data_IF_468199051090
#
_entry.id   IF_468199051090
#
_cell.length_a   1.000
_cell.length_b   1.000
_cell.length_c   1.000
_cell.angle_alpha   90.00
_cell.angle_beta   90.00
_cell.angle_gamma   90.00
#
_symmetry.space_group_name_H-M   'P 1'
#
loop_
_entity.id
_entity.type
_entity.pdbx_description
1 polymer ?
#
# COMPACT_ATOMS: atom_id res chain seq x y z
N UNK A 1 -20.67 16.83 65.41
CA UNK A 1 -21.03 15.86 65.35
C UNK A 1 -21.80 14.78 64.68
N UNK A 2 -20.50 13.47 63.90
CA UNK A 2 -20.26 12.44 62.93
C UNK A 2 -21.33 12.63 62.15
N UNK A 3 -21.49 12.60 61.32
CA UNK A 3 -21.73 10.94 59.99
C UNK A 3 -21.20 10.69 58.69
N UNK A 4 -19.87 10.70 58.95
CA UNK A 4 -19.37 9.78 57.58
C UNK A 4 -20.66 8.82 57.12
N UNK A 5 -20.41 8.56 55.68
CA UNK A 5 -21.13 6.96 54.77
C UNK A 5 -20.21 7.26 53.92
N UNK A 6 -19.61 6.17 53.64
CA UNK A 6 -18.53 5.22 52.98
C UNK A 6 -18.98 5.19 51.78
N UNK A 7 -18.03 5.66 50.55
CA UNK A 7 -17.75 5.17 49.11
C UNK A 7 -16.89 4.17 49.15
N UNK A 8 -17.69 2.56 49.13
CA UNK A 8 -16.86 1.56 48.60
C UNK A 8 -16.17 1.68 47.66
N UNK A 9 -14.80 1.00 47.67
CA UNK A 9 -14.51 0.37 46.66
C UNK A 9 -15.01 -0.35 45.58
N UNK A 10 -14.87 -0.36 44.07
CA UNK A 10 -15.59 -1.71 43.47
C UNK A 10 -13.75 -1.89 42.78
N UNK A 11 -13.60 -3.13 43.21
CA UNK A 11 -12.36 -3.80 42.24
C UNK A 11 -12.61 -4.52 40.95
N UNK A 12 -11.74 -3.95 40.25
CA UNK A 12 -12.04 -5.38 39.19
C UNK A 12 -12.59 -4.71 37.85
N UNK A 13 -11.70 -4.42 36.79
CA UNK A 13 -12.46 -4.44 35.42
C UNK A 13 -10.96 -3.95 34.45
N UNK A 14 -9.91 -4.31 34.07
CA UNK A 14 -8.63 -3.77 33.58
C UNK A 14 -9.48 -3.82 31.90
N UNK A 15 -9.97 -2.59 31.54
CA UNK A 15 -10.32 -2.31 30.33
C UNK A 15 -8.42 -1.72 29.55
N UNK A 16 -7.85 -2.21 29.84
CA UNK A 16 -6.89 -1.67 28.74
C UNK A 16 -7.12 -1.80 27.82
N UNK A 17 -7.72 -0.46 27.26
CA UNK A 17 -8.11 0.19 25.96
C UNK A 17 -6.51 0.24 25.34
N UNK A 18 -6.77 -0.70 24.60
CA UNK A 18 -5.56 -0.48 23.45
C UNK A 18 -6.73 0.40 22.38
N UNK A 19 -6.07 1.99 22.62
CA UNK A 19 -6.73 2.88 21.87
C UNK A 19 -5.64 2.41 20.65
N UNK A 20 -6.38 1.67 19.62
CA UNK A 20 -6.01 1.70 18.19
C UNK A 20 -6.00 3.05 17.60
N UNK A 21 -5.03 3.30 18.14
CA UNK A 21 -5.01 5.22 17.65
C UNK A 21 -5.10 4.72 16.02
N UNK A 22 -5.67 5.71 15.54
CA UNK A 22 -6.25 5.85 13.62
C UNK A 22 -4.97 5.79 13.09
N UNK A 23 -4.54 4.87 12.40
CA UNK A 23 -3.19 5.41 11.58
C UNK A 23 -3.53 6.41 10.62
N UNK A 24 -3.06 7.42 11.23
CA UNK A 24 -2.61 8.56 10.46
C UNK A 24 -2.44 8.39 9.07
N UNK A 25 -3.05 9.05 8.27
CA UNK A 25 -3.01 8.59 6.95
C UNK A 25 -1.79 9.26 6.49
N UNK A 26 -0.36 8.53 6.57
CA UNK A 26 0.52 9.14 6.17
C UNK A 26 0.93 9.84 4.31
N UNK A 27 1.22 11.24 5.43
CA UNK A 27 1.06 11.99 3.92
C UNK A 27 2.30 11.56 3.37
N UNK A 28 2.07 11.48 1.64
CA UNK A 28 2.73 10.44 0.43
C UNK A 28 3.99 12.13 0.39
N UNK A 29 4.89 11.49 0.19
CA UNK A 29 6.12 12.77 -0.50
C UNK A 29 5.13 13.23 -1.91
N UNK A 30 5.77 14.38 -2.17
CA UNK A 30 5.61 14.87 -3.43
C UNK A 30 5.78 14.15 -4.84
N UNK A 31 7.11 13.17 -4.74
CA UNK A 31 7.54 12.13 -5.47
C UNK A 31 6.62 11.04 -5.83
N UNK A 32 5.73 10.50 -4.50
CA UNK A 32 4.43 9.61 -4.42
C UNK A 32 3.40 10.11 -5.35
N UNK A 33 3.32 11.06 -4.68
CA UNK A 33 1.93 11.77 -5.42
C UNK A 33 2.41 11.85 -7.11
N UNK A 34 3.68 12.42 -7.40
CA UNK A 34 4.11 12.35 -8.78
C UNK A 34 3.38 11.27 -9.62
N UNK A 35 4.01 10.15 -9.04
CA UNK A 35 4.03 8.79 -9.27
C UNK A 35 2.86 7.99 -9.84
N UNK A 36 1.54 8.50 -8.52
CA UNK A 36 0.41 7.97 -8.54
C UNK A 36 -0.69 9.10 -10.03
N UNK A 37 0.19 10.59 -10.13
CA UNK A 37 -1.03 11.23 -11.49
C UNK A 37 -0.48 10.18 -12.81
N UNK A 38 0.65 9.95 -13.03
CA UNK A 38 1.01 8.34 -14.00
C UNK A 38 -0.11 7.13 -13.94
N UNK A 39 -0.61 7.40 -13.05
CA UNK A 39 -1.70 5.88 -12.58
C UNK A 39 -2.66 6.20 -12.52
N UNK A 40 -3.37 7.48 -13.17
CA UNK A 40 -4.86 7.95 -13.41
C UNK A 40 -5.36 7.15 -14.30
N UNK A 41 -6.78 7.27 -14.42
CA UNK A 41 -7.62 7.00 -15.30
C UNK A 41 -7.57 6.90 -17.00
N UNK A 42 -6.48 8.09 -17.35
CA UNK A 42 -6.79 8.49 -18.49
C UNK A 42 -4.85 7.45 -18.83
N UNK A 43 -4.38 8.07 -18.43
CA UNK A 43 -2.64 7.36 -18.74
C UNK A 43 -2.20 5.88 -17.98
N UNK A 44 -3.02 5.48 -17.20
CA UNK A 44 -2.84 4.39 -16.71
C UNK A 44 -3.38 2.91 -17.38
N UNK A 45 -4.02 2.84 -18.03
CA UNK A 45 -4.30 1.61 -19.12
C UNK A 45 -3.05 1.54 -20.50
N UNK A 46 -2.59 3.02 -20.38
CA UNK A 46 -1.25 2.95 -21.07
C UNK A 46 -0.07 2.05 -20.81
N UNK A 47 -0.06 3.05 -19.53
CA UNK A 47 1.23 2.65 -18.63
C UNK A 47 1.27 1.20 -18.36
N UNK A 48 0.00 0.48 -18.05
CA UNK A 48 0.02 -0.99 -17.83
C UNK A 48 0.16 -1.69 -18.91
N UNK A 49 -0.12 -1.41 -20.38
CA UNK A 49 0.05 -1.76 -21.65
C UNK A 49 1.51 -1.89 -21.51
N UNK A 50 2.28 -0.66 -21.29
CA UNK A 50 3.52 -0.82 -21.79
C UNK A 50 4.55 -1.37 -20.67
N UNK A 51 4.08 -1.50 -19.23
CA UNK A 51 4.61 -2.45 -18.87
C UNK A 51 4.67 -4.29 -18.65
N UNK A 52 3.94 -4.40 -19.25
CA UNK A 52 3.64 -5.50 -20.09
C UNK A 52 4.39 -6.25 -21.25
N UNK A 53 4.27 -5.39 -21.62
CA UNK A 53 5.03 -5.20 -22.88
C UNK A 53 6.65 -5.38 -22.85
N UNK A 54 7.19 -4.55 -21.71
CA UNK A 54 8.65 -4.86 -21.84
C UNK A 54 8.77 -5.46 -20.62
N UNK A 55 8.13 -5.76 -19.54
CA UNK A 55 8.14 -7.57 -19.17
C UNK A 55 8.39 -8.99 -20.10
N UNK A 56 7.09 -9.05 -21.26
CA UNK A 56 6.78 -10.10 -22.20
C UNK A 56 8.79 -9.41 -22.66
N UNK A 57 8.57 -8.68 -23.54
CA UNK A 57 10.29 -8.79 -23.88
C UNK A 57 10.96 -9.26 -23.24
N UNK A 58 11.47 -8.99 -22.09
CA UNK A 58 12.51 -9.41 -21.49
C UNK A 58 12.55 -10.68 -20.87
N UNK A 59 11.12 -11.12 -20.91
CA UNK A 59 11.23 -12.50 -20.38
C UNK A 59 11.40 -13.58 -21.37
N UNK A 60 10.15 -12.62 -22.62
CA UNK A 60 10.40 -13.96 -23.97
C UNK A 60 11.37 -14.06 -24.86
N UNK A 61 11.09 -12.42 -25.45
CA UNK A 61 12.31 -11.89 -26.55
C UNK A 61 13.87 -11.76 -26.18
N UNK A 62 14.28 -11.61 -25.29
CA UNK A 62 15.58 -11.42 -24.63
C UNK A 62 16.57 -12.62 -25.17
N UNK A 63 17.77 -12.27 -25.82
CA UNK A 63 18.70 -13.71 -25.91
C UNK A 63 19.02 -13.45 -24.39
N UNK A 64 19.77 -12.76 -23.52
CA UNK A 64 20.61 -12.87 -22.55
C UNK A 64 20.01 -13.00 -21.67
N UNK A 65 20.56 -14.56 -20.87
CA UNK A 65 20.04 -14.95 -19.64
C UNK A 65 19.91 -13.81 -18.33
N UNK A 66 18.33 -13.96 -17.75
CA UNK A 66 18.39 -12.48 -16.55
C UNK A 66 18.67 -13.44 -15.33
N UNK A 67 19.18 -13.38 -14.90
CA UNK A 67 20.68 -13.07 -13.26
C UNK A 67 18.82 -12.85 -12.39
N UNK A 68 19.13 -13.08 -10.90
CA UNK A 68 18.07 -12.85 -9.96
C UNK A 68 18.09 -11.62 -9.66
N UNK A 69 18.88 -10.04 -9.84
CA UNK A 69 18.67 -9.28 -9.57
C UNK A 69 17.29 -8.17 -11.28
N UNK A 70 17.29 -8.74 -12.04
CA UNK A 70 16.64 -8.60 -13.25
C UNK A 70 15.41 -9.99 -12.90
N UNK A 71 15.47 -10.82 -12.21
CA UNK A 71 13.83 -11.00 -11.75
C UNK A 71 13.13 -10.53 -10.65
N UNK A 72 14.61 -10.61 -9.75
CA UNK A 72 13.16 -9.10 -8.77
C UNK A 72 12.86 -7.98 -9.38
N UNK A 73 13.51 -7.50 -10.31
CA UNK A 73 13.10 -5.94 -11.12
C UNK A 73 11.89 -6.37 -12.08
N UNK A 74 11.73 -7.64 -12.67
CA UNK A 74 10.67 -8.11 -13.95
C UNK A 74 9.95 -7.89 -12.35
N UNK A 75 9.59 -8.78 -11.37
CA UNK A 75 8.53 -9.26 -10.42
C UNK A 75 8.11 -7.70 -10.01
N UNK A 76 8.81 -6.60 -9.97
CA UNK A 76 8.29 -5.47 -9.47
C UNK A 76 7.76 -4.65 -10.87
N UNK A 77 8.23 -4.53 -11.84
CA UNK A 77 7.47 -4.38 -12.94
C UNK A 77 6.00 -4.98 -12.83
N UNK A 78 5.85 -6.29 -12.22
CA UNK A 78 4.16 -6.89 -12.68
C UNK A 78 3.91 -6.24 -11.50
N UNK A 79 4.06 -6.29 -10.27
CA UNK A 79 3.62 -5.93 -8.91
C UNK A 79 2.88 -4.46 -9.61
N UNK A 80 4.09 -3.63 -9.70
CA UNK A 80 3.92 -2.28 -10.14
C UNK A 80 2.06 -2.36 -11.30
N UNK A 81 2.56 -3.14 -12.30
CA UNK A 81 1.22 -2.76 -13.44
C UNK A 81 -0.04 -3.09 -12.60
N UNK A 82 -0.29 -4.14 -11.89
CA UNK A 82 -1.18 -5.14 -10.75
C UNK A 82 -1.92 -3.77 -10.29
N UNK A 83 -1.22 -3.18 -9.32
CA UNK A 83 -1.42 -2.25 -8.44
C UNK A 83 -2.10 -0.88 -9.33
N UNK A 84 -1.57 -0.69 -10.54
CA UNK A 84 -2.27 0.37 -11.28
C UNK A 84 -3.72 0.11 -11.73
N UNK A 85 -3.40 -1.69 -12.22
CA UNK A 85 -4.89 -1.83 -13.03
C UNK A 85 -6.35 -2.08 -11.68
N UNK A 86 -5.78 -1.93 -10.50
CA UNK A 86 -6.39 -1.61 -8.86
C UNK A 86 -6.88 -0.67 -9.44
N UNK A 87 -6.09 0.54 -9.06
CA UNK A 87 -6.32 1.98 -9.00
C UNK A 87 -7.61 2.57 -10.42
N UNK A 88 -7.13 2.02 -11.50
CA UNK A 88 -8.06 2.89 -12.29
C UNK A 88 -8.97 1.94 -12.42
N UNK A 89 -9.26 1.06 -11.51
CA UNK A 89 -10.52 0.01 -11.90
C UNK A 89 -11.59 0.75 -11.00
N UNK A 90 -11.11 1.20 -9.65
CA UNK A 90 -11.37 1.42 -8.87
C UNK A 90 -11.83 3.40 -8.31
N UNK A 91 -11.29 3.70 -9.27
CA UNK A 91 -11.28 5.42 -9.88
C UNK A 91 -12.58 5.72 -10.91
#
# INVERSE_FOLDING_TARGET
MLHSKGQKNCPHGSNAEAQSAPKTPQMLSPGQVQLLDYADALDGPHLVKSLKLLHDIAVYHSTEPIDEEEKDALYHIKVLWECIEVIVREG
#
